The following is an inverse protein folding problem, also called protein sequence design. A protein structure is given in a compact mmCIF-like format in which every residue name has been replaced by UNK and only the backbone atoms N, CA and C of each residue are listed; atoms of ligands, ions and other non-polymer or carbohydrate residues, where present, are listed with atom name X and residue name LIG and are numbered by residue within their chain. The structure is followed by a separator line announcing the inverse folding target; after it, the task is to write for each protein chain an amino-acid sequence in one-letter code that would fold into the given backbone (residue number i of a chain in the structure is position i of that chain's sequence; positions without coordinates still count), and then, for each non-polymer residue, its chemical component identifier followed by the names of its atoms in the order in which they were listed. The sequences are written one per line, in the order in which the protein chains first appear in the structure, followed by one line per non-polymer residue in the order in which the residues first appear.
data_IF_687008653763
#
_entry.id   IF_687008653763
#
_cell.length_a   1.000
_cell.length_b   1.000
_cell.length_c   1.000
_cell.angle_alpha   90.00
_cell.angle_beta   90.00
_cell.angle_gamma   90.00
#
_symmetry.space_group_name_H-M   'P 1'
#
loop_
_entity.id
_entity.type
_entity.pdbx_description
1 polymer ?
#
# COMPACT_ATOMS: atom_id res chain seq x y z
N UNK A 1 7.15 26.13 -7.57
CA UNK A 1 7.89 24.71 -8.12
C UNK A 1 7.37 23.94 -6.80
N UNK A 2 7.36 23.90 -5.44
CA UNK A 2 7.26 23.11 -4.33
C UNK A 2 5.55 22.83 -4.43
N UNK A 3 4.82 23.69 -4.98
CA UNK A 3 3.12 23.44 -4.96
C UNK A 3 2.71 22.73 -5.60
N UNK A 4 3.11 22.46 -6.99
CA UNK A 4 3.34 21.41 -7.89
C UNK A 4 3.91 20.18 -7.05
N UNK A 5 4.95 19.81 -6.88
CA UNK A 5 4.92 18.36 -6.43
C UNK A 5 4.31 18.21 -5.13
N UNK A 6 3.63 19.14 -4.32
CA UNK A 6 2.92 18.69 -2.80
C UNK A 6 1.35 18.45 -3.32
N UNK A 7 0.99 18.85 -4.92
CA UNK A 7 0.26 18.19 -5.38
C UNK A 7 -0.01 16.89 -6.45
N UNK A 8 1.32 16.94 -7.02
CA UNK A 8 1.12 15.33 -7.19
C UNK A 8 1.83 14.49 -6.38
N UNK A 9 2.33 14.66 -4.78
CA UNK A 9 1.82 13.43 -3.85
C UNK A 9 0.80 12.90 -3.78
N UNK A 10 0.03 14.24 -3.05
CA UNK A 10 -1.33 14.32 -3.05
C UNK A 10 -2.07 13.53 -3.78
N UNK A 11 -2.06 13.57 -5.38
CA UNK A 11 -2.62 12.41 -5.90
C UNK A 11 -2.38 11.01 -5.81
N UNK A 12 -0.81 11.23 -5.60
CA UNK A 12 -0.33 9.57 -5.61
C UNK A 12 -0.87 8.74 -4.12
N UNK A 13 -1.26 10.05 -2.92
CA UNK A 13 -1.63 9.48 -2.41
C UNK A 13 -3.03 9.38 -2.16
N UNK A 14 -4.00 9.98 -2.82
CA UNK A 14 -5.70 9.31 -2.98
C UNK A 14 -5.82 8.09 -3.82
N UNK A 15 -4.25 7.71 -4.88
CA UNK A 15 -4.46 6.44 -5.83
C UNK A 15 -4.12 5.39 -5.11
N UNK A 16 -3.24 5.70 -3.86
CA UNK A 16 -2.76 5.02 -2.60
C UNK A 16 -4.00 4.69 -1.72
N UNK A 17 -4.96 5.53 -1.40
CA UNK A 17 -6.17 4.94 -0.68
C UNK A 17 -7.14 4.62 -1.36
N UNK A 18 -7.29 4.60 -2.53
CA UNK A 18 -8.41 3.54 -3.36
C UNK A 18 -8.04 2.31 -3.37
N UNK A 19 -6.55 1.82 -3.91
CA UNK A 19 -6.08 1.00 -3.27
C UNK A 19 -5.73 0.25 -1.84
N UNK A 20 -6.28 0.72 -0.84
CA UNK A 20 -5.97 0.33 0.36
C UNK A 20 -7.64 -0.02 0.50
N UNK A 21 -8.39 0.56 0.12
CA UNK A 21 -10.06 0.79 0.08
C UNK A 21 -10.52 -0.94 -0.32
N UNK A 22 -9.81 -0.99 -1.70
CA UNK A 22 -9.97 -1.81 -2.28
C UNK A 22 -9.36 -3.76 -1.62
N UNK A 23 -8.08 -3.12 -1.00
CA UNK A 23 -7.95 -3.90 0.23
C UNK A 23 -8.63 -4.54 0.91
N UNK A 24 -9.07 -3.69 1.98
CA UNK A 24 -9.96 -3.87 2.91
C UNK A 24 -11.09 -4.71 2.67
N UNK A 25 -11.83 -4.07 1.36
CA UNK A 25 -13.26 -4.81 0.52
C UNK A 25 -12.96 -6.18 0.07
N UNK A 26 -11.49 -6.38 -0.58
CA UNK A 26 -11.08 -7.45 -0.79
C UNK A 26 -10.89 -8.91 0.23
N UNK A 27 -10.20 -8.29 1.28
CA UNK A 27 -9.85 -9.04 2.62
C UNK A 27 -11.16 -9.37 3.19
N UNK A 28 -12.19 -9.06 3.77
CA UNK A 28 -13.47 -8.82 3.79
C UNK A 28 -13.86 -9.73 3.04
N UNK A 29 -13.82 -9.98 1.45
CA UNK A 29 -14.33 -11.11 1.05
C UNK A 29 -13.09 -12.42 0.79
N UNK A 30 -12.40 -12.70 2.24
CA UNK A 30 -11.71 -13.77 2.36
C UNK A 30 -10.65 -14.06 0.46
N UNK A 31 -10.77 -12.94 -0.38
CA UNK A 31 -9.89 -13.08 -1.37
C UNK A 31 -8.30 -12.56 -1.28
N UNK A 32 -7.17 -13.61 -1.70
CA UNK A 32 -5.97 -13.38 -2.05
C UNK A 32 -5.50 -12.09 -2.64
N UNK A 33 -6.79 -11.30 -3.38
CA UNK A 33 -6.26 -10.00 -4.25
C UNK A 33 -5.85 -9.29 -3.47
N UNK A 34 -6.75 -9.14 -2.18
CA UNK A 34 -6.53 -8.34 -1.10
C UNK A 34 -4.97 -7.88 -0.95
N UNK A 35 -4.89 -8.38 -0.39
CA UNK A 35 -3.09 -8.27 -0.33
C UNK A 35 -2.30 -7.97 -1.17
N UNK A 36 -2.20 -8.02 -2.73
CA UNK A 36 -1.85 -7.31 -3.69
C UNK A 36 -2.06 -6.16 -3.83
N UNK A 37 -3.63 -5.63 -3.78
CA UNK A 37 -4.26 -4.50 -3.54
C UNK A 37 -3.20 -3.33 -2.14
N UNK A 38 -3.45 -4.30 -1.25
CA UNK A 38 -2.39 -3.57 0.34
C UNK A 38 -1.01 -3.54 -0.22
N UNK A 39 -0.12 -4.64 -1.25
CA UNK A 39 1.19 -3.64 -1.46
C UNK A 39 1.04 -2.47 -2.41
N UNK A 40 0.25 -2.94 -3.60
CA UNK A 40 0.47 -1.55 -4.47
C UNK A 40 -0.04 -0.09 -3.76
N UNK A 41 -1.30 -0.13 -2.21
CA UNK A 41 -1.42 0.72 -2.15
C UNK A 41 -0.06 1.46 -0.81
N UNK A 42 0.32 0.64 -0.33
CA UNK A 42 1.39 0.73 0.74
C UNK A 42 2.55 1.15 -0.45
N UNK A 43 3.09 0.91 -2.00
CA UNK A 43 3.89 1.34 -2.45
C UNK A 43 3.57 3.00 -3.25
N UNK A 44 2.15 3.15 -3.17
CA UNK A 44 1.75 4.70 -3.72
C UNK A 44 1.94 5.43 -2.18
N UNK A 45 2.10 5.09 -0.58
CA UNK A 45 2.31 5.82 -0.03
C UNK A 45 3.89 5.74 0.42
N UNK A 46 4.66 4.72 0.25
CA UNK A 46 6.00 4.92 0.05
C UNK A 46 6.59 5.89 -0.52
N UNK A 47 5.98 5.60 -2.00
CA UNK A 47 6.69 6.87 -2.87
C UNK A 47 6.05 8.29 -2.50
N UNK A 48 5.13 8.50 -1.60
CA UNK A 48 5.02 9.73 -0.70
C UNK A 48 5.92 10.20 0.24
N UNK A 49 5.95 8.78 1.33
CA UNK A 49 6.49 8.82 2.20
C UNK A 49 8.34 9.80 1.56
N UNK A 50 9.01 8.93 0.52
CA UNK A 50 9.81 9.34 -0.04
C UNK A 50 10.14 10.85 -0.72
N UNK A 51 9.05 11.11 -1.23
CA UNK A 51 8.93 12.79 -1.49
C UNK A 51 8.71 13.92 -0.83
N UNK A 52 8.21 13.77 0.56
CA UNK A 52 8.03 14.30 1.85
C UNK A 52 9.28 13.99 3.17
N UNK A 53 9.83 13.05 2.50
CA UNK A 53 10.88 12.79 3.64
C UNK A 53 10.99 12.23 4.60
N UNK A 54 9.62 11.95 4.90
CA UNK A 54 9.24 11.30 6.59
C UNK A 54 9.39 10.24 6.39
N UNK A 55 10.44 9.69 7.10
CA UNK A 55 11.00 8.33 7.19
C UNK A 55 9.89 7.50 8.34
N UNK A 56 9.21 7.77 9.40
CA UNK A 56 8.09 6.76 9.67
C UNK A 56 7.13 6.62 8.48
N UNK A 57 6.74 7.13 7.25
CA UNK A 57 5.92 6.84 6.24
C UNK A 57 6.55 5.68 5.62
N UNK A 58 7.90 5.91 5.21
CA UNK A 58 8.61 4.73 4.63
C UNK A 58 8.57 3.73 5.29
N UNK A 59 9.04 3.01 7.06
CA UNK A 59 9.71 2.70 7.01
C UNK A 59 8.16 1.41 7.54
N UNK A 60 7.13 2.47 7.67
CA UNK A 60 5.65 1.42 7.94
C UNK A 60 5.21 1.11 7.13
N UNK A 61 5.52 1.99 5.44
CA UNK A 61 4.63 1.00 4.21
C UNK A 61 6.15 -0.08 3.75
N UNK A 62 7.11 -0.28 4.22
CA UNK A 62 8.01 -1.14 3.91
C UNK A 62 7.74 -2.45 4.78
N UNK A 63 7.02 -2.12 6.26
CA UNK A 63 6.92 -3.32 6.80
C UNK A 63 5.48 -3.93 6.41
N UNK A 64 4.55 -2.88 6.08
CA UNK A 64 2.94 -3.22 5.89
C UNK A 64 3.17 -4.51 3.94
N UNK A 65 4.28 -3.86 3.11
CA UNK A 65 4.32 -4.51 1.91
C UNK A 65 5.19 -5.86 2.68
N UNK A 66 6.12 -6.18 3.32
CA UNK A 66 6.68 -6.92 4.06
C UNK A 66 5.39 -8.13 4.31
N UNK A 67 4.84 -7.72 4.96
CA UNK A 67 3.33 -8.11 5.72
C UNK A 67 2.38 -8.90 4.84
N UNK A 68 2.36 -7.81 3.61
CA UNK A 68 1.20 -8.39 2.89
C UNK A 68 2.07 -9.34 1.74
N UNK A 69 2.75 -9.41 1.75
CA UNK A 69 3.80 -10.71 0.49
C UNK A 69 3.62 -11.72 1.71
N UNK A 70 4.29 -11.81 2.76
CA UNK A 70 4.29 -13.13 4.08
C UNK A 70 2.67 -13.60 3.79
N UNK A 71 2.03 -12.65 4.07
CA UNK A 71 0.17 -13.20 4.40
C UNK A 71 0.05 -14.08 2.55
N UNK A 72 0.41 -13.34 1.48
CA UNK A 72 -0.21 -14.15 0.22
C UNK A 72 1.01 -15.20 0.33
N UNK A 73 2.33 -15.65 0.66
CA UNK A 73 2.83 -16.67 0.87
C UNK A 73 2.39 -17.81 1.82
N UNK A 74 1.91 -17.61 2.94
CA UNK A 74 1.41 -17.90 3.90
C UNK A 74 -1.00 -18.87 3.67
N UNK A 75 -1.42 -17.42 2.88
CA UNK A 75 -2.88 -18.01 2.06
C UNK A 75 -2.75 -19.43 1.46
N UNK A 76 -1.12 -19.11 0.25
CA UNK A 76 -1.35 -20.20 -0.93
C UNK A 76 -0.63 -21.37 -0.31
N UNK A 77 0.13 -21.30 1.32
CA UNK A 77 0.70 -22.66 1.45
C UNK A 77 -0.82 -23.53 1.96
N UNK A 78 -1.89 -22.77 2.45
CA UNK A 78 -2.98 -23.05 3.76
C UNK A 78 -3.88 -23.77 2.12
N UNK A 79 -4.01 -23.90 0.79
CA UNK A 79 -4.56 -23.96 -0.21
C UNK A 79 -5.79 -24.02 -0.67
N UNK A 80 -6.23 -21.99 -0.42
CA UNK A 80 -6.91 -21.60 -0.74
C UNK A 80 -7.12 -20.99 -2.09
#
# INVERSE_FOLDING_TARGET
MRDKEKLKSDCIGWVGNVFLVFDAILLAHHSLWGFAYGCMGSICYLIVGIRLRILSFIVLNLIFISINIYSIMNWLKQGY
#
